data_IF_823822676170
#
_entry.id   IF_823822676170
#
_cell.length_a   1.000
_cell.length_b   1.000
_cell.length_c   1.000
_cell.angle_alpha   90.00
_cell.angle_beta   90.00
_cell.angle_gamma   90.00
#
_symmetry.space_group_name_H-M   'P 1'
#
loop_
_entity.id
_entity.type
_entity.pdbx_description
1 polymer ?
#
# COMPACT_ATOMS: atom_id res chain seq x y z
N UNK A 1 -8.32 8.98 15.07
CA UNK A 1 -9.67 9.21 14.25
C UNK A 1 -9.03 8.30 13.35
N UNK A 2 -8.28 8.33 12.34
CA UNK A 2 -8.01 7.74 10.75
C UNK A 2 -7.34 6.51 10.75
N UNK A 3 -6.72 6.08 12.15
CA UNK A 3 -6.59 4.51 12.28
C UNK A 3 -7.66 3.84 12.54
N UNK A 4 -8.48 4.24 13.17
CA UNK A 4 -9.51 3.31 13.38
C UNK A 4 -10.46 3.20 11.96
N UNK A 5 -10.72 4.39 11.28
CA UNK A 5 -11.29 4.47 10.14
C UNK A 5 -10.67 3.76 9.01
N UNK A 6 -9.71 3.72 8.44
CA UNK A 6 -9.10 2.97 7.79
C UNK A 6 -8.88 1.33 8.23
N UNK A 7 -8.88 0.78 9.24
CA UNK A 7 -8.58 -0.25 9.76
C UNK A 7 -10.59 -0.99 9.92
N UNK A 8 -11.18 -0.35 10.18
CA UNK A 8 -12.48 -0.73 9.96
C UNK A 8 -12.89 -1.15 8.42
N UNK A 9 -12.19 0.56 7.36
CA UNK A 9 -12.61 0.03 6.30
C UNK A 9 -11.41 -1.48 5.50
N UNK A 10 -10.85 -1.36 6.32
CA UNK A 10 -9.49 -2.95 5.77
C UNK A 10 -10.54 -3.77 6.02
N UNK A 11 -11.06 -4.08 7.51
CA UNK A 11 -11.41 -5.38 7.83
C UNK A 11 -13.10 -5.46 6.81
N UNK A 12 -14.07 -4.52 6.77
CA UNK A 12 -15.05 -4.56 6.04
C UNK A 12 -14.87 -5.10 4.87
N UNK A 13 -13.89 -4.57 4.01
CA UNK A 13 -13.37 -4.62 3.03
C UNK A 13 -12.73 -6.19 2.56
N UNK A 14 -12.04 -6.60 3.74
CA UNK A 14 -11.57 -7.90 3.35
C UNK A 14 -13.06 -9.16 3.40
N UNK A 15 -13.87 -8.68 4.61
CA UNK A 15 -14.64 -9.57 4.66
C UNK A 15 -16.04 -9.77 3.41
N UNK A 16 -16.17 -8.22 2.57
CA UNK A 16 -16.64 -8.27 1.70
C UNK A 16 -15.95 -8.80 0.60
N UNK A 17 -14.95 -9.15 0.23
CA UNK A 17 -13.58 -9.99 -0.98
C UNK A 17 -13.82 -10.84 -0.50
N UNK A 18 -13.92 -11.88 1.01
CA UNK A 18 -13.54 -13.31 1.03
C UNK A 18 -14.88 -13.73 0.56
N UNK A 19 -16.37 -12.86 0.56
CA UNK A 19 -17.55 -13.13 0.40
C UNK A 19 -17.75 -13.73 -1.42
N UNK A 20 -16.55 -13.12 -1.62
CA UNK A 20 -16.89 -13.19 -3.13
C UNK A 20 -17.94 -11.82 -3.49
N UNK A 21 -18.38 -10.95 -3.14
CA UNK A 21 -19.13 -9.96 -3.19
C UNK A 21 -18.45 -8.69 -4.67
N UNK A 22 -17.23 -8.90 -4.04
CA UNK A 22 -16.50 -7.70 -5.31
C UNK A 22 -16.86 -8.08 -6.15
N UNK A 23 -16.69 -9.92 -6.72
CA UNK A 23 -15.84 -10.37 -7.87
C UNK A 23 -17.09 -9.53 -9.53
N UNK A 24 -18.64 -9.28 -9.45
CA UNK A 24 -18.86 -8.87 -10.35
C UNK A 24 -18.41 -7.58 -10.93
N UNK A 25 -17.81 -6.69 -10.08
CA UNK A 25 -17.32 -4.98 -10.16
C UNK A 25 -15.84 -5.52 -10.65
N UNK A 26 -15.39 -6.32 -10.45
CA UNK A 26 -13.81 -6.41 -9.98
C UNK A 26 -13.27 -7.26 -11.63
N UNK A 27 -14.55 -8.16 -12.16
CA UNK A 27 -14.00 -8.70 -13.29
C UNK A 27 -14.87 -7.57 -14.73
N UNK A 28 -15.57 -6.57 -14.13
CA UNK A 28 -15.95 -5.86 -15.04
C UNK A 28 -14.73 -4.52 -15.60
N UNK A 29 -14.86 -4.00 -14.21
CA UNK A 29 -12.91 -2.96 -14.32
C UNK A 29 -12.09 -3.37 -14.66
N UNK A 30 -11.68 -4.95 -14.56
CA UNK A 30 -10.59 -5.59 -15.11
C UNK A 30 -10.28 -5.65 -16.85
N UNK A 31 -12.01 -6.29 -17.25
CA UNK A 31 -12.22 -6.21 -18.85
C UNK A 31 -12.02 -4.70 -19.14
N UNK A 32 -12.65 -3.67 -18.57
CA UNK A 32 -12.80 -2.29 -18.80
C UNK A 32 -11.11 -1.92 -19.04
N UNK A 33 -10.95 -1.88 -18.39
CA UNK A 33 -9.35 -1.71 -18.07
C UNK A 33 -8.12 -2.26 -18.83
N UNK A 34 -8.74 -3.54 -19.50
CA UNK A 34 -7.80 -4.57 -20.44
C UNK A 34 -8.01 -3.88 -21.97
N UNK A 35 -9.15 -3.38 -21.93
CA UNK A 35 -9.52 -2.74 -23.51
C UNK A 35 -8.48 -1.93 -24.15
N UNK A 36 -8.10 -1.38 -23.43
CA UNK A 36 -7.01 -0.91 -23.99
C UNK A 36 -5.76 -0.88 -23.94
N UNK A 37 -4.88 -1.31 -25.36
CA UNK A 37 -3.18 -1.61 -25.45
C UNK A 37 -2.81 -1.03 -25.64
N UNK A 38 -1.97 -0.56 -25.29
CA UNK A 38 -0.69 0.36 -25.46
C UNK A 38 0.51 0.23 -24.74
N UNK A 39 1.61 0.50 -25.62
CA UNK A 39 3.03 0.00 -24.81
C UNK A 39 3.55 1.23 -24.31
N UNK A 40 2.67 2.71 -23.94
CA UNK A 40 2.98 3.48 -22.90
C UNK A 40 2.25 3.25 -21.36
N UNK A 41 1.43 2.19 -21.34
CA UNK A 41 0.58 1.46 -20.26
C UNK A 41 1.80 0.16 -20.00
N UNK A 42 1.92 -0.19 -20.61
CA UNK A 42 3.24 -1.47 -20.29
C UNK A 42 4.20 -0.83 -19.45
N UNK A 43 4.80 -0.04 -20.40
CA UNK A 43 5.79 0.80 -19.68
C UNK A 43 5.52 1.74 -18.60
N UNK A 44 4.60 2.18 -18.23
CA UNK A 44 3.81 2.87 -16.71
C UNK A 44 3.69 1.79 -15.77
N UNK A 45 3.03 0.27 -16.13
CA UNK A 45 2.93 -0.94 -15.49
C UNK A 45 4.31 -1.61 -15.19
N UNK A 46 5.47 -1.32 -15.93
CA UNK A 46 6.80 -2.64 -15.45
C UNK A 46 7.29 -1.16 -14.48
N UNK A 47 7.25 0.40 -14.29
CA UNK A 47 7.98 0.81 -13.69
C UNK A 47 6.94 0.93 -12.38
N UNK A 48 5.58 1.09 -12.55
CA UNK A 48 4.87 1.06 -11.28
C UNK A 48 5.30 -0.60 -10.57
N UNK A 49 5.46 -1.45 -11.31
CA UNK A 49 6.06 -3.16 -10.71
C UNK A 49 7.24 -2.83 -10.03
N UNK A 50 8.22 -2.47 -10.72
CA UNK A 50 9.25 -2.40 -9.99
C UNK A 50 9.16 -1.58 -8.54
N UNK A 51 9.06 -0.25 -8.59
CA UNK A 51 8.92 0.69 -7.52
C UNK A 51 7.70 0.31 -6.54
N UNK A 52 6.65 -0.16 -6.91
CA UNK A 52 5.96 -1.26 -5.63
C UNK A 52 6.59 -2.47 -5.60
N UNK A 53 7.54 -2.86 -5.81
CA UNK A 53 8.07 -4.13 -5.53
C UNK A 53 8.71 -4.20 -3.99
N UNK A 54 8.38 -5.24 -3.05
CA UNK A 54 8.76 -5.78 -1.98
C UNK A 54 10.46 -4.87 -1.75
N UNK A 55 11.23 -5.19 -2.62
CA UNK A 55 12.71 -5.34 -2.52
C UNK A 55 13.10 -3.62 -2.67
N UNK A 56 12.43 -2.62 -3.56
CA UNK A 56 12.72 -1.23 -4.23
C UNK A 56 12.02 -0.59 -2.79
N UNK A 57 10.76 -0.82 -2.11
CA UNK A 57 9.83 -0.90 -1.06
C UNK A 57 10.66 -0.20 0.73
N UNK A 58 11.53 -2.18 0.54
CA UNK A 58 12.23 -2.12 1.57
C UNK A 58 13.28 -1.52 1.49
N UNK A 59 13.95 -1.20 0.70
CA UNK A 59 15.31 -0.62 0.49
C UNK A 59 14.76 1.32 0.80
N UNK A 60 14.40 1.56 0.32
CA UNK A 60 13.56 2.91 0.02
C UNK A 60 12.94 3.30 1.54
N UNK A 61 12.58 2.18 2.24
CA UNK A 61 11.86 2.47 3.82
C UNK A 61 13.56 2.84 4.37
N UNK A 62 14.04 1.90 4.42
CA UNK A 62 15.60 2.05 4.85
C UNK A 62 16.04 3.30 4.98
N UNK A 63 16.01 3.80 3.79
CA UNK A 63 17.21 5.16 3.94
C UNK A 63 16.04 6.26 4.13
N UNK A 64 14.64 6.15 4.11
CA UNK A 64 13.91 7.38 4.58
C UNK A 64 14.15 7.08 6.37
N UNK A 65 13.98 5.67 6.82
CA UNK A 65 14.11 5.63 8.13
C UNK A 65 15.47 6.62 8.57
N UNK A 66 16.75 5.94 7.48
CA UNK A 66 17.70 6.42 8.26
C UNK A 66 18.27 8.04 7.93
N UNK A 67 17.48 8.76 7.14
CA UNK A 67 16.86 9.75 7.06
C UNK A 67 16.20 10.64 8.35
N UNK A 68 15.49 10.03 9.15
CA UNK A 68 14.69 10.43 9.41
C UNK A 68 15.52 10.31 10.69
N UNK A 69 16.72 9.17 11.43
CA UNK A 69 17.26 9.39 12.39
C UNK A 69 18.13 10.56 12.42
N UNK A 70 18.95 10.46 11.10
CA UNK A 70 19.75 11.71 11.35
C UNK A 70 19.35 13.13 11.63
N UNK A 71 18.25 13.40 11.02
CA UNK A 71 17.48 14.26 11.40
C UNK A 71 16.78 14.37 12.65
N UNK A 72 17.05 13.64 13.62
CA UNK A 72 16.58 13.27 15.15
C UNK A 72 15.32 13.25 15.35
N UNK A 73 14.85 12.29 14.59
CA UNK A 73 13.55 12.18 14.30
C UNK A 73 13.21 10.78 14.51
N UNK A 74 13.86 10.30 15.43
CA UNK A 74 14.03 8.56 15.50
C UNK A 74 13.08 7.82 16.15
N UNK A 75 12.32 8.03 17.25
CA UNK A 75 10.39 7.80 17.04
C UNK A 75 10.26 7.35 15.81
N UNK A 76 9.65 8.81 14.67
CA UNK A 76 9.28 8.17 13.75
C UNK A 76 10.08 7.07 12.71
N UNK A 77 11.23 7.31 12.69
CA UNK A 77 11.91 6.34 11.88
C UNK A 77 11.41 5.01 12.49
N UNK A 78 11.56 4.94 13.45
CA UNK A 78 10.86 3.10 14.42
C UNK A 78 9.37 3.10 14.14
N UNK A 79 8.69 4.09 14.20
CA UNK A 79 6.93 3.97 13.61
C UNK A 79 7.19 3.22 11.96
N UNK A 80 7.47 3.86 11.15
CA UNK A 80 7.73 4.00 10.01
C UNK A 80 7.85 2.33 9.19
N UNK A 81 9.18 1.65 10.00
CA UNK A 81 9.75 0.46 9.97
C UNK A 81 8.70 -0.79 10.65
N UNK A 82 8.72 -0.27 11.75
CA UNK A 82 7.54 -1.00 12.77
C UNK A 82 6.55 -0.76 11.72
N UNK A 83 5.39 -0.02 10.97
CA UNK A 83 4.69 -0.14 10.28
C UNK A 83 4.85 -1.28 9.22
N UNK A 84 6.15 -0.97 8.09
CA UNK A 84 6.23 -1.82 6.85
C UNK A 84 5.87 -2.68 7.39
N UNK A 85 6.88 -3.45 8.38
CA UNK A 85 6.87 -4.95 8.84
C UNK A 85 5.46 -5.22 8.89
N UNK A 86 4.69 -4.81 10.22
CA UNK A 86 3.26 -5.00 10.83
C UNK A 86 2.19 -5.63 9.69
N UNK A 87 2.56 -3.85 9.02
CA UNK A 87 1.54 -4.07 7.97
C UNK A 87 1.82 -5.45 6.70
N UNK A 88 3.27 -5.98 6.47
CA UNK A 88 3.63 -7.08 5.44
C UNK A 88 3.08 -8.08 6.18
N UNK A 89 2.71 -8.31 7.52
CA UNK A 89 2.61 -9.27 8.21
C UNK A 89 1.26 -9.81 8.34
N UNK A 90 0.34 -8.56 8.27
CA UNK A 90 -1.19 -8.85 8.14
C UNK A 90 -1.72 -8.77 6.70
N UNK A 91 -0.62 -8.46 5.65
CA UNK A 91 -0.61 -9.04 4.30
C UNK A 91 -0.88 -10.42 4.18
N UNK A 92 0.61 -10.82 4.81
CA UNK A 92 0.37 -12.51 4.31
C UNK A 92 -0.31 -13.71 5.09
N UNK A 93 -1.02 -12.41 6.38
CA UNK A 93 -2.38 -13.66 7.17
C UNK A 93 -3.44 -13.44 5.99
N UNK A 94 -3.59 -12.02 5.86
CA UNK A 94 -4.81 -11.95 4.81
C UNK A 94 -5.03 -12.49 3.62
N UNK A 95 -3.49 -12.92 2.86
CA UNK A 95 -3.35 -13.98 1.82
C UNK A 95 -3.59 -15.47 1.96
N UNK A 96 -3.98 -15.74 3.43
CA UNK A 96 -3.87 -16.93 3.44
C UNK A 96 -5.37 -17.07 4.07
N UNK A 97 -5.90 -16.05 4.81
CA UNK A 97 -7.19 -16.26 5.21
C UNK A 97 -8.74 -15.48 4.77
N UNK A 98 -7.98 -14.61 3.39
CA UNK A 98 -9.32 -13.92 2.60
C UNK A 98 -9.52 -14.57 1.56
N UNK A 99 -11.00 -15.37 1.31
CA UNK A 99 -10.45 -16.57 0.01
C UNK A 99 -11.08 -16.03 -1.08
N UNK A 100 -10.44 -15.23 -1.67
CA UNK A 100 -10.61 -14.20 -2.64
C UNK A 100 -10.22 -14.96 -4.44
N UNK A 101 -10.65 -15.62 -5.40
CA UNK A 101 -9.60 -16.42 -6.55
C UNK A 101 -8.91 -15.52 -7.30
N UNK A 102 -7.72 -16.20 -7.53
CA UNK A 102 -6.91 -15.13 -7.99
C UNK A 102 -7.43 -14.97 -9.56
N UNK A 103 -6.95 -13.84 -10.42
CA UNK A 103 -7.24 -13.50 -11.52
C UNK A 103 -6.69 -14.71 -12.15
N UNK A 104 -7.53 -14.82 -13.16
CA UNK A 104 -7.13 -15.58 -14.74
C UNK A 104 -5.87 -15.62 -14.91
N UNK A 105 -4.80 -16.44 -15.37
CA UNK A 105 -3.50 -16.22 -15.98
C UNK A 105 -3.39 -15.45 -17.31
N UNK A 106 -4.57 -15.85 -18.12
CA UNK A 106 -4.71 -15.53 -19.53
C UNK A 106 -5.48 -13.73 -19.57
N UNK A 107 -5.54 -13.46 -18.45
CA UNK A 107 -5.38 -11.61 -18.04
C UNK A 107 -4.23 -11.10 -17.43
N UNK A 108 -3.23 -11.90 -17.38
CA UNK A 108 -2.02 -11.45 -16.93
C UNK A 108 -1.21 -11.07 -17.95
N UNK A 109 -0.85 -9.70 -18.33
CA UNK A 109 -0.03 -9.11 -19.45
C UNK A 109 1.49 -9.28 -19.53
N UNK A 110 1.77 -9.12 -18.06
CA UNK A 110 3.38 -9.12 -18.08
C UNK A 110 3.89 -10.11 -16.22
N UNK A 111 4.59 -11.04 -16.12
CA UNK A 111 5.04 -11.47 -14.92
C UNK A 111 5.48 -10.26 -14.41
N UNK A 112 4.92 -10.52 -12.66
CA UNK A 112 6.07 -9.94 -11.72
C UNK A 112 7.27 -9.96 -11.88
N UNK A 113 7.92 -8.83 -11.50
CA UNK A 113 9.36 -8.76 -11.61
C UNK A 113 10.00 -8.65 -10.39
N UNK A 114 9.30 -9.05 -9.42
CA UNK A 114 9.43 -9.17 -8.04
C UNK A 114 11.18 -10.71 -7.45
N UNK A 115 11.43 -10.55 -7.42
CA UNK A 115 12.49 -11.65 -7.11
C UNK A 115 12.13 -12.29 -5.78
N UNK A 116 11.36 -12.01 -4.88
CA UNK A 116 10.77 -12.48 -3.72
C UNK A 116 9.46 -12.73 -4.09
N UNK A 117 9.19 -13.74 -5.13
CA UNK A 117 7.94 -14.59 -4.30
C UNK A 117 7.41 -15.27 -3.72
N UNK A 118 6.50 -15.26 -2.77
CA UNK A 118 5.66 -15.41 -1.99
C UNK A 118 4.57 -16.39 -2.18
N UNK A 119 4.29 -17.42 -2.41
CA UNK A 119 3.48 -18.11 -2.97
C UNK A 119 2.33 -18.29 -1.62
N UNK A 120 0.93 -17.57 -1.90
CA UNK A 120 0.04 -17.55 -1.57
C UNK A 120 -1.30 -17.91 -1.82
N UNK A 121 -1.81 -18.79 -1.31
CA UNK A 121 -3.21 -19.15 -1.83
C UNK A 121 -3.91 -18.23 -2.78
N UNK A 122 -4.39 -16.89 -1.71
CA UNK A 122 -5.05 -15.82 -2.33
C UNK A 122 -4.59 -14.61 -2.68
N UNK A 123 -5.02 -13.61 -4.09
CA UNK A 123 -4.01 -12.35 -4.28
C UNK A 123 -4.12 -11.17 -3.17
N UNK A 124 -5.33 -11.65 -2.46
CA UNK A 124 -6.12 -10.24 -1.30
C UNK A 124 -5.11 -10.52 -0.12
N UNK A 125 -4.65 -8.88 0.40
CA UNK A 125 -4.81 -7.68 -0.45
C UNK A 125 -3.45 -7.32 -1.31
N UNK A 126 -3.44 -6.28 -2.49
CA UNK A 126 -2.64 -6.04 -3.47
C UNK A 126 -1.20 -5.52 -2.33
N UNK A 127 -0.02 -6.25 -2.13
CA UNK A 127 1.17 -5.69 -1.35
C UNK A 127 2.05 -4.60 -2.23
N UNK A 128 1.67 -4.54 -3.62
CA UNK A 128 2.30 -3.50 -3.71
C UNK A 128 1.10 -1.91 -3.95
N UNK A 129 0.37 -2.23 -3.68
CA UNK A 129 -0.39 -0.93 -3.20
C UNK A 129 0.05 -0.59 -2.05
N UNK A 130 -0.20 -1.51 -1.29
CA UNK A 130 0.32 -1.25 0.24
C UNK A 130 1.40 -0.95 0.69
N UNK A 131 2.28 -1.32 0.25
CA UNK A 131 3.49 -0.61 0.15
C UNK A 131 3.99 0.66 -0.31
N UNK A 132 3.43 0.93 -1.62
CA UNK A 132 3.22 2.41 -2.35
C UNK A 132 2.59 3.53 -1.51
N UNK A 133 1.35 3.18 -0.59
CA UNK A 133 0.71 3.89 -0.01
C UNK A 133 1.59 4.27 1.31
N UNK A 134 1.99 3.31 1.88
CA UNK A 134 3.22 3.47 3.44
C UNK A 134 4.02 4.25 3.02
N UNK A 135 4.75 4.69 1.65
CA UNK A 135 5.98 4.62 1.56
C UNK A 135 5.47 6.03 0.59
N UNK A 136 5.19 6.40 -0.07
CA UNK A 136 5.01 7.34 -0.87
C UNK A 136 3.71 8.49 0.03
N UNK A 137 2.90 7.78 0.83
CA UNK A 137 2.28 8.85 2.13
C UNK A 137 2.73 9.21 2.84
N UNK A 138 4.13 8.44 3.42
CA UNK A 138 5.00 8.92 4.26
C UNK A 138 5.79 10.27 3.33
N UNK A 139 6.37 9.94 2.03
CA UNK A 139 7.26 11.21 1.69
C UNK A 139 6.39 12.51 1.58
N UNK A 140 4.74 12.12 1.42
CA UNK A 140 3.92 12.52 1.21
C UNK A 140 3.64 14.11 2.00
N UNK A 141 3.26 13.28 3.49
CA UNK A 141 3.03 14.16 4.59
C UNK A 141 4.35 14.75 5.22
N UNK A 142 5.61 14.35 4.84
CA UNK A 142 6.95 14.67 5.03
C UNK A 142 7.20 16.16 4.11
N UNK A 143 7.01 15.50 2.70
CA UNK A 143 7.51 16.71 1.69
C UNK A 143 6.26 17.86 2.15
N UNK A 144 7.32 19.21 2.23
CA UNK A 144 6.41 20.62 1.88
C UNK A 144 5.75 20.97 0.16
N UNK A 145 6.24 20.34 -0.66
CA UNK A 145 6.57 20.98 -1.70
C UNK A 145 4.87 20.40 -2.89
N UNK A 146 4.30 21.28 -2.90
CA UNK A 146 2.81 21.09 -3.25
C UNK A 146 3.14 20.48 -4.70
N UNK A 147 4.07 20.60 -5.57
CA UNK A 147 4.07 20.04 -7.34
C UNK A 147 4.90 18.03 -6.83
N UNK A 148 5.59 18.32 -5.79
CA UNK A 148 6.06 16.91 -5.42
C UNK A 148 4.69 16.08 -4.83
N UNK A 149 4.00 16.70 -3.59
CA UNK A 149 2.69 15.94 -3.56
C UNK A 149 1.55 15.58 -4.52
N UNK A 150 1.47 16.74 -5.60
CA UNK A 150 0.65 16.09 -6.48
C UNK A 150 1.60 15.06 -7.72
N UNK A 151 2.65 14.74 -8.03
CA UNK A 151 3.80 13.73 -8.56
C UNK A 151 3.35 12.44 -7.75
N UNK A 152 3.22 12.68 -6.83
CA UNK A 152 3.01 11.44 -5.99
C UNK A 152 1.85 10.88 -5.78
N UNK A 153 0.69 11.55 -5.91
CA UNK A 153 -0.35 11.13 -5.98
C UNK A 153 -1.11 10.71 -7.03
N UNK A 154 -0.20 10.57 -8.57
CA UNK A 154 -0.46 10.67 -10.11
C UNK A 154 0.19 9.41 -9.88
N UNK A 155 1.43 8.84 -9.17
CA UNK A 155 1.72 7.85 -9.27
C UNK A 155 1.43 6.93 -8.44
N UNK A 156 0.70 7.13 -7.47
CA UNK A 156 0.16 6.17 -6.57
C UNK A 156 -1.28 5.82 -7.80
N UNK A 157 -1.77 6.70 -8.12
CA UNK A 157 -3.14 6.49 -8.92
C UNK A 157 -2.77 5.73 -9.65
N UNK A 158 -1.35 5.75 -10.53
CA UNK A 158 -0.53 4.88 -11.59
C UNK A 158 -0.87 3.71 -11.48
N UNK A 159 -0.10 3.57 -10.86
CA UNK A 159 0.53 2.20 -9.27
C UNK A 159 -1.04 1.50 -9.12
N UNK A 160 -2.00 1.81 -8.86
CA UNK A 160 -3.45 1.67 -8.94
C UNK A 160 -3.83 0.73 -10.08
N UNK A 161 -3.95 1.51 -11.01
CA UNK A 161 -4.33 1.40 -12.38
C UNK A 161 -3.25 0.13 -12.61
N UNK A 162 -2.79 0.46 -12.74
CA UNK A 162 -1.46 -0.77 -13.68
C UNK A 162 -1.83 -1.64 -12.58
N UNK A 163 -1.56 -2.29 -11.49
CA UNK A 163 -2.06 -3.57 -11.05
C UNK A 163 -3.40 -4.10 -11.74
N UNK A 164 -4.28 -3.58 -11.66
CA UNK A 164 -5.83 -4.32 -12.17
C UNK A 164 -5.26 -4.19 -14.49
N UNK A 165 -4.66 -3.31 -14.78
CA UNK A 165 -4.32 -3.14 -16.33
C UNK A 165 -3.56 -4.59 -16.95
N UNK A 166 -2.62 -4.75 -15.78
CA UNK A 166 -1.54 -5.56 -16.29
C UNK A 166 -2.10 -7.37 -15.65
N UNK A 167 -3.04 -7.29 -14.96
CA UNK A 167 -4.01 -8.73 -14.73
C UNK A 167 -3.56 -9.04 -13.11
N UNK A 168 -2.36 -8.69 -12.56
CA UNK A 168 -1.93 -9.12 -11.18
C UNK A 168 -2.80 -9.07 -9.91
N UNK A 169 -3.67 -8.14 -9.96
CA UNK A 169 -4.74 -8.01 -8.95
C UNK A 169 -5.96 -7.49 -9.31
N UNK A 170 -7.02 -7.91 -8.62
CA UNK A 170 -8.57 -7.50 -8.72
C UNK A 170 -8.70 -5.34 -7.85
N UNK A 171 -9.75 -5.26 -8.74
CA UNK A 171 -9.59 -3.69 -8.07
C UNK A 171 -9.88 -4.01 -6.57
N UNK A 172 -10.75 -4.56 -6.10
CA UNK A 172 -10.54 -5.14 -5.06
C UNK A 172 -9.35 -5.29 -3.90
N UNK A 173 -8.55 -6.00 -4.51
CA UNK A 173 -7.10 -6.19 -3.77
C UNK A 173 -6.65 -4.92 -3.60
N UNK A 174 -6.49 -3.72 -4.45
CA UNK A 174 -5.65 -2.72 -4.85
C UNK A 174 -6.24 -1.88 -4.09
N UNK A 175 -7.96 -1.89 -3.20
CA UNK A 175 -8.45 -1.66 -2.48
C UNK A 175 -8.27 -1.74 -1.24
N UNK A 176 -7.91 -2.75 -0.55
CA UNK A 176 -7.71 -3.73 0.27
C UNK A 176 -6.34 -3.26 0.57
N UNK A 177 -5.46 -3.18 0.08
CA UNK A 177 -4.10 -3.11 -0.17
C UNK A 177 -3.87 -1.60 0.06
N UNK A 178 -4.58 -0.50 -0.21
CA UNK A 178 -4.51 0.63 0.12
C UNK A 178 -4.93 1.39 1.20
N UNK A 179 -6.47 0.41 1.56
CA UNK A 179 -7.05 1.24 2.80
C UNK A 179 -5.50 0.47 4.02
N UNK A 180 -5.27 -0.91 3.89
CA UNK A 180 -3.97 -1.15 5.44
C UNK A 180 -3.11 -0.82 4.86
N UNK A 181 -2.25 0.09 4.07
CA UNK A 181 -1.33 0.90 3.68
C UNK A 181 -1.51 2.46 4.63
N UNK A 182 -2.96 2.69 4.38
CA UNK A 182 -3.38 4.20 4.98
C UNK A 182 -3.51 3.73 6.53
N UNK A 183 -4.20 2.68 6.89
CA UNK A 183 -3.90 2.23 8.48
C UNK A 183 -2.57 2.25 8.88
N UNK A 184 -1.49 1.83 8.25
CA UNK A 184 0.31 2.05 8.64
C UNK A 184 0.23 3.06 8.61
N UNK A 185 -0.07 4.24 7.89
CA UNK A 185 0.46 5.25 7.55
C UNK A 185 -0.26 6.16 8.52
N UNK A 186 -1.76 6.12 9.39
CA UNK A 186 -2.19 6.88 10.03
C UNK A 186 -1.39 6.18 11.45
N UNK A 187 -1.17 4.94 11.47
CA UNK A 187 -0.79 5.10 12.81
C UNK A 187 1.19 5.38 12.86
N UNK A 188 1.57 5.64 11.77
CA UNK A 188 2.91 6.02 11.71
C UNK A 188 3.10 7.66 12.18
N UNK A 189 2.30 8.07 12.13
CA UNK A 189 2.09 9.95 12.21
C UNK A 189 0.98 9.94 13.25
N UNK A 190 0.36 9.04 14.07
CA UNK A 190 -0.51 9.50 14.98
C UNK A 190 0.54 10.33 16.15
N UNK A 191 -0.35 11.48 16.70
CA UNK A 191 0.35 12.53 17.31
C UNK A 191 0.39 11.41 18.69
N UNK A 192 1.69 11.45 19.29
CA UNK A 192 1.82 10.89 20.85
C UNK A 192 0.93 12.06 21.86
N UNK A 193 -0.12 11.90 21.77
CA UNK A 193 -0.70 12.68 22.90
C UNK A 193 -0.95 11.79 23.97
N UNK A 194 -0.48 10.63 23.83
CA UNK A 194 -1.30 10.05 25.18
C UNK A 194 0.53 9.50 26.27
N UNK A 195 1.44 10.24 25.88
CA UNK A 195 2.83 9.72 26.45
C UNK A 195 3.88 11.37 27.16
N UNK A 196 3.02 12.29 26.91
CA UNK A 196 3.54 13.88 27.42
C UNK A 196 2.84 14.31 28.61
N UNK A 197 2.60 13.73 29.43
CA UNK A 197 2.35 13.48 30.93
C UNK A 197 3.70 13.98 32.00
N UNK A 198 4.48 15.03 30.86
CA UNK A 198 5.29 16.00 31.73
C UNK A 198 4.17 16.80 32.78
N UNK A 199 4.84 17.09 33.88
CA UNK A 199 3.94 18.12 34.65
C UNK A 199 4.74 19.38 34.00
N UNK A 200 4.16 20.38 34.00
CA UNK A 200 4.51 21.67 33.99
C UNK A 200 5.41 22.47 35.29
N UNK A 201 6.07 22.32 34.85
CA UNK A 201 7.24 23.46 35.69
C UNK A 201 7.23 24.67 35.14
N UNK A 202 5.95 24.93 36.02
CA UNK A 202 5.42 26.39 36.47
C UNK A 202 4.92 26.51 37.70
N UNK A 203 5.55 26.76 38.94
CA UNK A 203 5.89 28.24 39.22
C UNK A 203 6.24 27.85 40.48
N UNK A 204 7.52 29.25 41.01
CA UNK A 204 8.42 29.50 42.15
C UNK A 204 7.55 29.78 43.35
#
# INVERSE_FOLDING_TARGET
MYLLLSTAAFLACSVVAGAGLFQPLDVLILDAAQRTDTGVLDAIGLVTSVAGGVEFVAVATVALATSLLLLGRGPLALRLVIAFLVTGLIELAAKTMVPQPPVPEDAMRTPDPSLLDVSTPYPYPSGHMLRSVLLLGAIYLLWPSRPARIALLIFLAASAVSRVYLGTHWPSDVLGGALLGLAGLAWTFEKQSAFSGQPSAKDP
#
